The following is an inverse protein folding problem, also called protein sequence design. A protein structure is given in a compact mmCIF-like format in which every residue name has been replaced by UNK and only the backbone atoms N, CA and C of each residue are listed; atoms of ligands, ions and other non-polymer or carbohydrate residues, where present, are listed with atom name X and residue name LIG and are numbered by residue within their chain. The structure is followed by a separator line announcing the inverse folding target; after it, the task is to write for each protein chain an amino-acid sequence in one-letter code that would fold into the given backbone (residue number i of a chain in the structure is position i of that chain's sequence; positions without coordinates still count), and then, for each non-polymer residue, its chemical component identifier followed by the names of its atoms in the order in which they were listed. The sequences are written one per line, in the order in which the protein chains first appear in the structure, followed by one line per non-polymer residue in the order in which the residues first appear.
data_IF_135403828606
#
_entry.id   IF_135403828606
#
_cell.length_a   1.000
_cell.length_b   1.000
_cell.length_c   1.000
_cell.angle_alpha   90.00
_cell.angle_beta   90.00
_cell.angle_gamma   90.00
#
_symmetry.space_group_name_H-M   'P 1'
#
loop_
_entity.id
_entity.type
_entity.pdbx_description
1 polymer ?
#
# COMPACT_ATOMS: atom_id res chain seq x y z
N UNK A 1 15.50 -23.67 -5.03
CA UNK A 1 13.93 -23.81 -4.72
C UNK A 1 12.97 -22.77 -5.59
N UNK A 2 12.37 -23.24 -6.88
CA UNK A 2 11.59 -22.59 -7.37
C UNK A 2 10.06 -21.96 -6.74
N UNK A 3 9.46 -22.40 -5.75
CA UNK A 3 8.51 -21.76 -4.89
C UNK A 3 9.19 -20.99 -3.67
N UNK A 4 8.54 -20.11 -3.22
CA UNK A 4 8.50 -19.02 -2.10
C UNK A 4 6.94 -18.96 -1.18
N UNK A 5 7.13 -19.32 -0.19
CA UNK A 5 5.48 -19.24 0.34
C UNK A 5 5.83 -18.29 1.81
N UNK A 6 5.23 -17.61 1.97
CA UNK A 6 4.56 -16.83 3.35
C UNK A 6 3.75 -16.81 3.85
N UNK A 7 3.55 -17.43 5.45
CA UNK A 7 2.13 -17.34 5.70
C UNK A 7 2.58 -16.72 7.18
N UNK A 8 1.94 -15.19 7.18
CA UNK A 8 1.41 -14.07 8.57
C UNK A 8 0.72 -14.38 9.31
N UNK A 9 0.47 -14.69 10.85
CA UNK A 9 -0.69 -14.26 11.03
C UNK A 9 -0.36 -12.77 12.48
N UNK A 10 -1.06 -12.53 12.86
CA UNK A 10 -1.31 -11.08 13.77
C UNK A 10 -2.09 -11.34 14.86
N UNK A 11 -1.47 -11.54 16.00
CA UNK A 11 -2.16 -11.64 17.34
C UNK A 11 -1.87 -10.14 18.47
N UNK A 12 -3.14 -9.76 17.92
CA UNK A 12 -3.13 -8.33 18.13
C UNK A 12 -4.28 -8.14 19.54
N UNK A 13 -4.29 -7.59 20.33
CA UNK A 13 -5.27 -6.98 21.39
C UNK A 13 -7.04 -6.45 20.61
N UNK A 14 -6.48 -5.60 20.02
CA UNK A 14 -7.09 -4.68 19.27
C UNK A 14 -8.28 -5.24 18.03
N UNK A 15 -9.21 -5.35 18.55
CA UNK A 15 -10.15 -6.13 17.65
C UNK A 15 -10.93 -5.14 16.80
N UNK A 16 -11.53 -4.40 17.11
CA UNK A 16 -12.38 -3.36 17.02
C UNK A 16 -12.59 -2.78 15.47
N UNK A 17 -11.24 -2.69 14.82
CA UNK A 17 -11.86 -2.14 13.24
C UNK A 17 -10.79 -3.06 12.52
N UNK A 18 -10.49 -4.10 12.80
CA UNK A 18 -9.30 -5.16 11.77
C UNK A 18 -9.85 -6.47 11.93
N UNK A 19 -10.55 -6.33 12.46
CA UNK A 19 -11.47 -8.09 12.85
C UNK A 19 -11.08 -8.52 14.16
N UNK A 20 -11.64 -9.88 14.32
CA UNK A 20 -11.05 -10.64 15.60
C UNK A 20 -9.68 -11.13 15.63
N UNK A 21 -8.82 -11.17 16.94
CA UNK A 21 -7.98 -11.31 16.59
C UNK A 21 -7.54 -13.24 16.81
N UNK A 22 -6.91 -14.14 16.65
CA UNK A 22 -5.65 -14.18 15.54
C UNK A 22 -6.54 -13.56 14.00
N UNK A 23 -5.78 -13.53 13.44
CA UNK A 23 -6.31 -13.17 11.83
C UNK A 23 -4.66 -13.42 10.68
N UNK A 24 -5.27 -14.30 9.23
CA UNK A 24 -4.39 -14.15 8.73
C UNK A 24 -3.85 -12.61 8.14
N UNK A 25 -2.61 -12.10 7.91
CA UNK A 25 -1.96 -10.61 7.76
C UNK A 25 -1.60 -11.53 5.95
N UNK A 26 -0.68 -12.38 5.59
CA UNK A 26 0.26 -12.72 4.97
C UNK A 26 -0.39 -14.16 4.04
N UNK A 27 -1.16 -14.38 3.22
CA UNK A 27 -1.28 -15.90 2.84
C UNK A 27 -0.49 -15.87 1.57
N UNK A 28 0.72 -16.19 0.57
CA UNK A 28 0.61 -16.82 -0.60
C UNK A 28 1.78 -17.31 -0.69
N UNK A 29 1.56 -17.71 -2.11
CA UNK A 29 2.71 -18.92 -2.53
C UNK A 29 3.40 -17.92 -3.94
N UNK A 30 4.38 -18.09 -4.17
CA UNK A 30 5.19 -17.52 -5.42
C UNK A 30 6.17 -18.32 -6.21
N UNK A 31 5.78 -18.66 -7.76
CA UNK A 31 6.81 -19.55 -8.53
C UNK A 31 7.62 -18.93 -8.87
N UNK A 32 9.14 -18.76 -8.55
CA UNK A 32 10.11 -17.79 -8.71
C UNK A 32 11.68 -18.64 -9.61
N UNK A 33 11.00 -19.17 -10.90
CA UNK A 33 12.27 -20.00 -11.37
C UNK A 33 12.92 -18.93 -11.95
N UNK A 34 11.67 -18.40 -13.25
CA UNK A 34 13.18 -17.27 -13.53
C UNK A 34 12.56 -16.13 -13.37
N UNK A 35 14.49 -15.20 -13.34
CA UNK A 35 14.76 -14.00 -12.45
C UNK A 35 13.29 -13.11 -12.80
N UNK A 36 13.20 -13.14 -14.50
CA UNK A 36 12.19 -12.13 -15.60
C UNK A 36 10.78 -12.49 -15.62
N UNK A 37 10.46 -13.60 -15.06
CA UNK A 37 9.16 -14.09 -14.93
C UNK A 37 8.74 -14.96 -13.71
N UNK A 38 8.58 -14.16 -12.62
CA UNK A 38 7.49 -14.75 -11.19
C UNK A 38 6.42 -14.77 -11.01
N UNK A 39 4.97 -15.40 -10.35
CA UNK A 39 3.93 -15.26 -10.43
C UNK A 39 3.55 -15.58 -8.30
N UNK A 40 2.70 -15.00 -8.19
CA UNK A 40 2.58 -14.86 -6.42
C UNK A 40 1.13 -14.39 -6.88
N UNK A 41 0.69 -15.52 -6.13
CA UNK A 41 -1.03 -15.74 -5.26
C UNK A 41 -1.22 -16.23 -3.89
N UNK A 42 -2.13 -15.02 -3.72
CA UNK A 42 -2.39 -15.26 -2.39
C UNK A 42 -3.13 -13.57 -1.92
N UNK A 43 -3.11 -14.00 -0.35
CA UNK A 43 -3.08 -12.57 0.13
C UNK A 43 -1.79 -12.00 0.37
N UNK A 44 -1.60 -10.55 0.08
CA UNK A 44 -0.24 -9.82 0.42
C UNK A 44 -0.49 -8.25 -0.10
N UNK A 45 0.60 -7.64 0.09
CA UNK A 45 0.69 -6.11 0.14
C UNK A 45 0.62 -5.71 -1.68
N UNK A 46 -0.61 -4.89 -1.58
CA UNK A 46 -0.66 -4.29 -3.32
C UNK A 46 0.61 -3.85 -3.75
N UNK A 47 0.88 -4.12 -5.23
CA UNK A 47 2.18 -3.53 -5.63
C UNK A 47 1.93 -2.11 -6.33
N UNK A 48 1.92 -1.36 -5.33
CA UNK A 48 1.66 0.16 -5.32
C UNK A 48 2.36 1.03 -4.42
N UNK A 49 3.19 2.08 -5.08
CA UNK A 49 4.25 3.04 -4.06
C UNK A 49 5.65 1.50 -3.83
N UNK A 50 6.49 2.52 -3.68
CA UNK A 50 7.83 1.91 -2.81
C UNK A 50 7.71 1.38 -1.62
N UNK A 51 6.58 2.61 -0.29
CA UNK A 51 6.54 2.53 0.74
C UNK A 51 5.47 1.34 1.13
N UNK A 52 4.10 1.01 0.09
CA UNK A 52 3.70 0.15 0.74
C UNK A 52 3.92 -1.49 1.03
N UNK A 53 4.48 -2.02 -0.25
CA UNK A 53 4.85 -3.22 0.05
C UNK A 53 6.51 -3.42 0.67
N UNK A 54 7.17 -2.28 1.07
CA UNK A 54 8.40 -2.24 2.07
C UNK A 54 7.76 -2.77 3.84
N UNK A 55 9.24 -3.34 4.61
CA UNK A 55 9.32 -3.97 5.26
C UNK A 55 8.74 -3.13 6.54
N UNK A 56 8.50 -3.08 7.81
CA UNK A 56 8.30 -1.72 8.63
C UNK A 56 9.78 -1.36 9.01
N UNK A 57 10.71 -2.18 9.32
CA UNK A 57 12.00 -1.80 9.91
C UNK A 57 12.73 -0.99 8.83
N UNK A 58 12.30 -1.08 7.30
CA UNK A 58 12.95 -0.06 6.05
C UNK A 58 12.16 1.08 5.71
N UNK A 59 11.09 1.14 6.69
CA UNK A 59 10.56 2.50 6.21
C UNK A 59 10.94 3.66 6.77
N UNK A 60 11.91 4.05 7.65
CA UNK A 60 12.45 5.13 8.43
C UNK A 60 11.90 5.35 9.45
N UNK A 61 10.49 5.45 9.50
CA UNK A 61 9.70 6.12 10.83
C UNK A 61 8.47 4.96 11.47
N UNK A 62 7.92 4.83 12.22
CA UNK A 62 7.03 4.05 12.85
C UNK A 62 5.90 4.05 12.20
N UNK A 63 5.59 5.26 11.60
CA UNK A 63 4.45 5.11 10.69
C UNK A 63 4.42 5.74 9.83
N UNK A 64 3.56 5.00 9.06
CA UNK A 64 3.41 5.08 7.33
C UNK A 64 3.31 6.67 7.16
N UNK A 65 4.04 7.21 5.67
CA UNK A 65 3.13 8.08 5.04
C UNK A 65 1.84 8.48 4.86
N UNK A 66 1.40 9.54 5.14
CA UNK A 66 0.20 10.00 4.43
C UNK A 66 -0.80 9.31 3.52
N UNK A 67 0.68 9.26 2.16
CA UNK A 67 -0.31 8.64 1.00
C UNK A 67 0.17 7.57 1.02
N UNK A 68 0.64 6.47 1.51
CA UNK A 68 0.41 5.19 1.68
C UNK A 68 -0.38 4.84 2.79
N UNK A 69 -0.67 5.49 3.82
CA UNK A 69 -2.12 5.13 4.22
C UNK A 69 -3.00 5.50 4.02
N UNK A 70 -3.80 6.40 3.21
CA UNK A 70 -4.72 6.89 2.54
C UNK A 70 -4.99 6.93 0.79
N UNK A 71 -3.96 6.28 0.40
CA UNK A 71 -4.09 6.15 -0.91
C UNK A 71 -3.30 5.16 -1.75
N UNK A 72 -2.54 3.85 -0.64
CA UNK A 72 -1.94 2.65 -0.99
C UNK A 72 -2.67 1.61 -0.47
N UNK A 73 -3.65 1.97 0.56
CA UNK A 73 -4.60 1.16 1.73
C UNK A 73 -4.75 0.45 2.37
N UNK A 74 -3.62 1.40 3.30
CA UNK A 74 -3.52 1.03 4.97
C UNK A 74 -5.39 1.58 5.52
N UNK A 75 -5.42 3.11 5.55
CA UNK A 75 -6.66 3.64 6.21
C UNK A 75 -7.20 4.47 5.10
N UNK A 76 -7.39 3.45 3.53
CA UNK A 76 -8.01 3.59 2.79
C UNK A 76 -8.97 4.92 2.25
N UNK A 77 -8.95 5.63 1.68
CA UNK A 77 -9.54 7.30 1.11
C UNK A 77 -10.62 6.50 0.83
N UNK A 78 -11.31 5.53 0.13
CA UNK A 78 -12.24 5.21 -0.59
C UNK A 78 -13.19 4.41 0.27
N UNK A 79 -12.63 4.27 1.47
CA UNK A 79 -13.33 3.86 2.92
C UNK A 79 -13.25 2.21 3.39
N UNK A 80 -12.23 1.86 2.98
CA UNK A 80 -11.85 0.49 2.65
C UNK A 80 -11.54 0.19 4.23
N UNK A 81 -12.01 -0.69 4.57
CA UNK A 81 -11.76 -1.39 6.03
C UNK A 81 -9.91 -1.96 6.00
N UNK A 82 -9.65 -0.83 7.24
CA UNK A 82 -8.52 -0.93 7.36
C UNK A 82 -7.56 -2.19 6.94
N UNK A 83 -7.08 -2.05 5.63
CA UNK A 83 -6.88 -3.07 4.55
C UNK A 83 -5.13 -3.78 5.08
N UNK A 84 -4.51 -3.01 5.68
CA UNK A 84 -3.30 -2.92 5.88
C UNK A 84 -2.18 -2.97 4.63
N UNK A 85 -2.50 -2.67 3.74
CA UNK A 85 -1.91 -2.46 2.20
C UNK A 85 -2.31 -3.99 1.37
N UNK A 86 -2.79 -4.26 2.13
CA UNK A 86 -3.06 -6.16 1.47
C UNK A 86 -4.16 -5.92 0.75
N UNK A 87 -4.51 -6.64 -0.56
CA UNK A 87 -5.74 -7.73 -1.25
C UNK A 87 -5.48 -8.79 -1.32
N UNK A 88 -6.45 -9.94 -1.85
CA UNK A 88 -6.19 -10.97 -2.49
C UNK A 88 -5.89 -10.61 -3.45
N UNK A 89 -5.18 -11.48 -4.68
CA UNK A 89 -4.59 -11.76 -6.26
C UNK A 89 -3.99 -12.53 -6.77
N UNK A 90 -3.85 -12.23 -7.80
CA UNK A 90 -1.91 -12.91 -8.59
C UNK A 90 -1.78 -11.63 -9.04
N UNK A 91 -0.16 -11.77 -9.35
CA UNK A 91 0.60 -10.66 -9.25
C UNK A 91 1.55 -11.40 -10.50
N UNK A 92 2.31 -10.80 -11.46
CA UNK A 92 3.21 -11.37 -12.71
C UNK A 92 3.82 -10.24 -12.07
N UNK A 93 5.72 -10.88 -11.40
CA UNK A 93 6.81 -9.52 -11.83
C UNK A 93 8.12 -10.27 -12.14
N UNK A 94 9.02 -9.41 -12.37
CA UNK A 94 10.03 -9.80 -13.10
C UNK A 94 11.36 -8.83 -13.27
N UNK A 95 12.62 -8.98 -13.33
CA UNK A 95 13.48 -8.14 -13.51
C UNK A 95 14.21 -8.32 -14.54
N UNK A 96 14.87 -7.24 -15.37
CA UNK A 96 15.26 -7.10 -16.85
C UNK A 96 16.37 -6.52 -17.13
N UNK A 97 16.86 -6.73 -18.21
CA UNK A 97 18.26 -5.78 -18.27
C UNK A 97 19.16 -5.69 -17.86
N UNK A 98 19.88 -6.80 -17.63
CA UNK A 98 21.84 -7.12 -17.04
C UNK A 98 22.66 -6.12 -17.08
N UNK A 99 22.84 -5.21 -16.58
CA UNK A 99 24.54 -4.72 -17.22
C UNK A 99 25.33 -5.31 -17.20
N UNK A 100 26.45 -4.86 -17.36
CA UNK A 100 27.71 -5.85 -17.44
C UNK A 100 28.09 -6.60 -16.34
N UNK A 101 27.77 -6.23 -14.90
CA UNK A 101 27.73 -7.33 -13.42
C UNK A 101 26.93 -7.92 -13.47
N UNK A 102 26.09 -7.76 -13.68
CA UNK A 102 25.04 -8.97 -13.68
C UNK A 102 23.77 -8.41 -12.74
N UNK A 103 23.57 -6.99 -12.74
CA UNK A 103 22.72 -6.36 -12.09
C UNK A 103 21.42 -6.10 -13.07
N UNK A 104 20.12 -6.45 -12.85
CA UNK A 104 19.49 -5.83 -13.38
C UNK A 104 18.59 -4.33 -13.22
N UNK A 105 18.53 -3.37 -14.82
CA UNK A 105 18.14 -2.21 -14.49
C UNK A 105 16.69 -2.13 -14.69
N UNK A 106 16.06 -2.67 -14.53
CA UNK A 106 14.33 -2.69 -14.97
C UNK A 106 13.51 -3.37 -14.20
N UNK A 107 12.42 -3.07 -13.20
CA UNK A 107 11.78 -4.15 -12.93
C UNK A 107 10.58 -3.86 -13.11
N UNK A 108 9.68 -4.94 -13.44
CA UNK A 108 7.93 -4.86 -13.40
C UNK A 108 7.59 -5.53 -12.68
N UNK A 109 6.27 -4.62 -12.26
CA UNK A 109 4.96 -5.78 -10.96
C UNK A 109 3.79 -5.49 -11.95
N UNK A 110 3.13 -6.27 -11.73
CA UNK A 110 1.96 -6.01 -12.39
C UNK A 110 0.15 -7.43 -12.09
N UNK A 111 -0.64 -7.06 -10.96
CA UNK A 111 -1.28 -7.72 -10.98
C UNK A 111 -3.19 -7.55 -10.83
N UNK A 112 -3.98 -8.57 -10.71
CA UNK A 112 -5.10 -8.77 -10.15
C UNK A 112 -5.68 -8.52 -9.07
N UNK A 113 -6.56 -8.34 -8.26
CA UNK A 113 -6.76 -8.27 -6.90
C UNK A 113 -8.67 -8.13 -6.81
N UNK A 114 -8.79 -8.38 -5.84
CA UNK A 114 -10.11 -8.48 -5.12
C UNK A 114 -11.26 -6.89 -5.00
N UNK A 115 -9.99 -6.25 -5.00
CA UNK A 115 -10.29 -4.74 -4.43
C UNK A 115 -10.86 -4.62 -3.56
N UNK A 116 -11.25 -4.93 -2.40
CA UNK A 116 -12.11 -5.25 -1.10
C UNK A 116 -10.98 -5.16 0.10
N UNK A 117 -9.84 -5.48 0.05
CA UNK A 117 -8.84 -5.45 1.18
C UNK A 117 -8.45 -6.65 1.86
N UNK A 118 -8.27 -6.67 3.10
CA UNK A 118 -7.50 -7.92 3.54
C UNK A 118 -8.66 -8.42 4.17
N UNK A 119 -8.52 -10.21 3.88
CA UNK A 119 -9.53 -10.94 4.23
C UNK A 119 -10.77 -10.45 4.48
N UNK A 120 -11.47 -9.76 3.23
CA UNK A 120 -12.62 -9.57 2.78
C UNK A 120 -13.15 -10.28 1.46
N UNK A 121 -14.04 -10.71 1.31
CA UNK A 121 -14.48 -11.44 0.37
C UNK A 121 -14.81 -10.31 -0.73
N UNK A 122 -14.90 -10.78 -2.14
CA UNK A 122 -15.26 -9.71 -3.09
C UNK A 122 -16.83 -9.40 -2.62
N UNK A 123 -17.19 -8.25 -3.05
CA UNK A 123 -18.89 -7.96 -3.03
C UNK A 123 -19.44 -7.46 -4.53
N UNK A 124 -18.44 -7.15 -5.45
CA UNK A 124 -18.98 -6.54 -6.51
C UNK A 124 -18.83 -7.50 -7.95
N UNK A 125 -18.07 -8.73 -7.72
CA UNK A 125 -17.39 -9.05 -8.48
C UNK A 125 -15.80 -8.11 -9.77
N UNK A 126 -16.03 -7.12 -9.47
CA UNK A 126 -14.81 -6.22 -10.26
C UNK A 126 -13.60 -6.18 -9.55
N UNK A 127 -12.48 -6.19 -10.41
CA UNK A 127 -11.56 -6.39 -10.00
C UNK A 127 -10.42 -4.77 -9.99
N UNK A 128 -9.61 -4.99 -9.37
CA UNK A 128 -8.60 -3.76 -9.26
C UNK A 128 -7.66 -4.41 -10.09
N UNK A 129 -6.76 -3.96 -10.87
CA UNK A 129 -5.24 -3.83 -11.58
C UNK A 129 -4.50 -2.76 -10.91
N UNK A 130 -3.53 -3.65 -10.63
CA UNK A 130 -2.55 -2.52 -10.21
C UNK A 130 -1.28 -3.26 -10.39
N UNK A 131 -0.19 -2.25 -10.48
CA UNK A 131 0.90 -2.28 -11.21
C UNK A 131 2.28 -1.02 -11.13
N UNK A 132 3.43 -1.82 -11.45
CA UNK A 132 4.50 -0.20 -11.82
C UNK A 132 5.39 -1.21 -12.68
N UNK A 133 6.42 0.03 -12.87
CA UNK A 133 7.68 -0.25 -13.26
C UNK A 133 8.52 0.42 -12.77
N UNK A 134 10.00 0.39 -12.43
CA UNK A 134 11.18 1.09 -11.99
C UNK A 134 12.44 0.45 -12.77
N UNK A 135 13.02 1.94 -13.34
CA UNK A 135 14.40 1.38 -13.26
C UNK A 135 15.46 1.86 -12.49
N UNK A 136 16.46 1.15 -12.13
CA UNK A 136 17.65 1.36 -11.19
C UNK A 136 19.06 1.28 -12.65
N UNK A 137 19.19 2.87 -12.50
CA UNK A 137 20.35 3.42 -13.61
C UNK A 137 21.43 2.87 -12.58
N UNK A 138 21.78 3.58 -11.12
CA UNK A 138 23.08 2.95 -10.49
C UNK A 138 23.19 2.42 -9.38
N UNK A 139 23.50 1.82 -8.53
CA UNK A 139 23.36 0.73 -7.40
C UNK A 139 22.66 1.54 -6.39
N UNK A 140 21.86 0.87 -5.47
CA UNK A 140 21.00 1.56 -4.77
C UNK A 140 20.31 2.90 -4.81
N UNK A 141 19.75 3.09 -6.15
CA UNK A 141 18.87 4.03 -7.26
C UNK A 141 17.50 3.10 -7.41
N UNK A 142 16.56 3.24 -7.74
CA UNK A 142 15.79 3.35 -7.66
C UNK A 142 14.04 4.28 -8.54
N UNK A 143 14.07 3.96 -9.63
CA UNK A 143 13.14 5.68 -9.86
C UNK A 143 11.75 4.90 -10.49
N UNK A 144 10.56 4.81 -9.94
CA UNK A 144 9.28 4.26 -10.46
C UNK A 144 8.11 4.97 -10.84
N UNK A 145 7.00 4.29 -11.45
CA UNK A 145 5.74 4.39 -11.69
C UNK A 145 4.75 3.71 -11.51
N UNK A 146 4.01 4.16 -11.06
CA UNK A 146 2.79 2.96 -10.42
C UNK A 146 1.47 3.20 -10.84
N UNK A 147 0.32 2.48 -11.26
CA UNK A 147 -0.40 2.61 -11.44
C UNK A 147 -1.73 1.54 -10.67
N UNK A 148 -3.17 2.06 -10.44
CA UNK A 148 -4.37 1.28 -10.01
C UNK A 148 -5.36 1.47 -10.82
N UNK A 149 -6.39 0.95 -11.34
CA UNK A 149 -7.54 1.01 -11.18
C UNK A 149 -8.36 0.07 -10.73
N UNK A 150 -9.49 0.26 -10.45
CA UNK A 150 -10.48 -0.09 -9.66
C UNK A 150 -11.97 0.23 -9.25
N UNK A 151 -12.04 -0.43 -8.55
CA UNK A 151 -13.35 0.44 -7.66
C UNK A 151 -13.18 -0.20 -6.50
N UNK A 152 -14.06 0.40 -5.19
CA UNK A 152 -14.23 -0.03 -3.46
C UNK A 152 -15.64 0.08 -3.62
N UNK A 153 -16.39 -0.94 -3.23
CA UNK A 153 -17.86 -1.71 -2.97
C UNK A 153 -17.85 -1.70 -1.89
N UNK A 154 -19.73 -1.48 -1.22
CA UNK A 154 -20.22 -2.47 0.00
C UNK A 154 -21.25 -2.24 -0.34
N UNK A 155 -22.23 -3.75 0.17
CA UNK A 155 -23.54 -4.09 0.56
C UNK A 155 -23.78 -3.89 1.21
N UNK A 156 -25.11 -3.64 1.45
CA UNK A 156 -25.90 -4.19 2.31
C UNK A 156 -27.73 -4.69 1.95
N UNK A 157 -28.47 -5.30 3.25
CA UNK A 157 -29.63 -5.68 3.01
C UNK A 157 -30.04 -5.08 3.64
N UNK A 158 -31.36 -4.55 2.86
CA UNK A 158 -32.38 -3.56 3.29
C UNK A 158 -33.92 -4.88 3.12
N UNK A 159 -34.38 -4.54 4.57
CA UNK A 159 -35.58 -4.80 4.39
C UNK A 159 -36.96 -3.62 3.98
N UNK A 160 -37.38 -4.43 2.88
CA UNK A 160 -38.66 -3.51 2.21
C UNK A 160 -39.81 -4.71 2.41
N UNK A 161 -40.94 -3.97 1.97
CA UNK A 161 -42.22 -4.57 2.18
C UNK A 161 -42.80 -5.62 1.29
N UNK A 162 -41.67 -5.90 0.32
CA UNK A 162 -41.45 -7.18 -0.53
C UNK A 162 -40.46 -8.21 -0.26
N UNK A 163 -39.96 -8.00 1.04
CA UNK A 163 -38.80 -9.03 1.60
C UNK A 163 -37.66 -8.28 1.55
N UNK A 164 -36.31 -9.22 1.17
CA UNK A 164 -35.03 -8.94 1.77
C UNK A 164 -34.60 -8.17 0.45
N UNK A 165 -34.04 -6.78 0.11
CA UNK A 165 -33.26 -7.04 -1.13
C UNK A 165 -32.26 -6.66 -0.58
N UNK A 166 -30.92 -6.77 -1.72
CA UNK A 166 -29.35 -6.64 -1.43
C UNK A 166 -29.20 -5.58 -2.80
N UNK A 167 -28.45 -4.58 -1.80
CA UNK A 167 -28.04 -3.41 -3.07
C UNK A 167 -26.66 -3.17 -2.36
N UNK A 168 -25.70 -2.92 -3.54
CA UNK A 168 -24.49 -2.99 -3.71
C UNK A 168 -23.99 -1.56 -4.80
N UNK A 169 -23.09 -0.87 -3.75
CA UNK A 169 -22.57 0.58 -4.65
C UNK A 169 -21.16 0.06 -4.37
N UNK A 170 -20.99 0.57 -5.95
CA UNK A 170 -19.65 0.42 -6.16
C UNK A 170 -19.20 1.84 -6.45
N UNK A 171 -17.75 2.22 -5.94
CA UNK A 171 -17.37 3.47 -6.20
C UNK A 171 -15.88 3.28 -7.00
N UNK A 172 -16.04 3.44 -8.42
CA UNK A 172 -14.69 3.61 -9.54
C UNK A 172 -13.54 4.34 -8.68
N UNK A 173 -12.71 3.54 -8.34
CA UNK A 173 -11.20 4.60 -8.36
C UNK A 173 -10.07 4.37 -9.41
N UNK A 174 -9.01 5.44 -9.58
CA UNK A 174 -7.97 5.31 -10.24
C UNK A 174 -7.20 6.39 -9.57
N UNK A 175 -5.59 5.33 -9.65
CA UNK A 175 -4.59 6.18 -8.87
C UNK A 175 -3.63 5.94 -9.38
N UNK A 176 -2.21 6.74 -9.41
CA UNK A 176 -0.55 6.75 -9.87
C UNK A 176 -0.09 7.40 -8.80
N UNK A 177 1.18 7.28 -8.94
CA UNK A 177 1.86 6.94 -7.89
C UNK A 177 3.40 7.78 -8.67
N UNK A 178 4.23 8.03 -8.40
CA UNK A 178 5.80 7.92 -8.87
C UNK A 178 6.68 8.41 -7.89
N UNK A 179 7.95 7.78 -7.22
CA UNK A 179 8.48 7.00 -6.28
C UNK A 179 9.89 7.11 -6.84
N UNK A 180 11.24 7.49 -5.72
CA UNK A 180 12.07 7.57 -6.00
C UNK A 180 12.85 7.57 -4.71
N UNK A 181 13.95 6.60 -4.84
CA UNK A 181 14.84 5.99 -3.83
C UNK A 181 16.12 5.89 -4.42
N UNK A 182 17.31 6.42 -3.69
CA UNK A 182 18.47 6.46 -3.33
C UNK A 182 19.19 5.62 -2.36
N UNK A 183 19.87 4.56 -2.12
CA UNK A 183 20.77 4.52 -0.67
C UNK A 183 21.68 4.00 -1.08
N UNK A 184 22.57 4.98 -0.33
CA UNK A 184 23.76 5.15 -0.31
C UNK A 184 24.67 5.47 0.47
N UNK A 185 26.15 4.53 1.09
CA UNK A 185 27.05 4.71 2.21
C UNK A 185 26.53 5.18 3.56
N UNK A 186 24.98 4.24 3.78
CA UNK A 186 24.61 4.39 4.90
C UNK A 186 23.56 5.96 4.52
N UNK A 187 23.21 6.29 3.63
CA UNK A 187 22.40 7.54 3.57
C UNK A 187 21.05 6.45 3.02
N UNK A 188 20.32 7.42 2.86
CA UNK A 188 18.31 7.03 2.29
C UNK A 188 17.95 8.47 1.82
N UNK A 189 17.61 8.27 0.55
CA UNK A 189 16.58 9.45 -0.23
C UNK A 189 15.40 8.92 -0.58
N UNK A 190 14.42 9.19 -0.15
CA UNK A 190 12.97 8.51 -0.60
C UNK A 190 12.11 9.75 -0.67
N UNK A 191 11.30 9.83 -1.44
CA UNK A 191 10.45 10.57 -2.16
C UNK A 191 9.24 10.23 -2.85
N UNK A 192 8.26 9.95 -2.77
CA UNK A 192 6.93 9.27 -3.37
C UNK A 192 5.35 10.57 -3.46
N UNK A 193 5.08 10.99 -4.45
CA UNK A 193 4.31 11.29 -5.08
C UNK A 193 2.80 10.02 -5.63
N UNK A 194 1.34 10.38 -4.95
CA UNK A 194 0.61 9.41 -5.08
C UNK A 194 -0.50 10.63 -5.34
N UNK A 195 -1.37 10.30 -6.60
CA UNK A 195 -2.90 10.74 -6.38
C UNK A 195 -4.29 9.64 -6.48
N UNK A 196 -5.29 10.19 -6.44
CA UNK A 196 -6.22 9.42 -6.29
C UNK A 196 -7.46 10.04 -7.17
N UNK A 197 -8.20 9.20 -7.86
CA UNK A 197 -9.44 10.22 -8.26
C UNK A 197 -10.13 8.75 -7.96
N UNK A 198 -11.84 9.14 -7.70
CA UNK A 198 -13.14 8.49 -7.36
C UNK A 198 -13.60 9.03 -6.29
N UNK A 199 -15.09 8.55 -6.10
CA UNK A 199 -15.60 9.18 -4.57
C UNK A 199 -15.03 8.20 -3.41
N UNK A 200 -15.52 8.21 -2.00
CA UNK A 200 -15.16 7.81 -1.17
C UNK A 200 -16.54 7.78 0.06
N UNK A 201 -16.19 6.58 0.38
CA UNK A 201 -17.77 6.18 1.45
C UNK A 201 -17.22 7.06 2.69
N UNK A 202 -17.99 7.90 3.71
CA UNK A 202 -18.26 9.22 4.63
C UNK A 202 -17.54 8.28 5.73
N UNK A 203 -18.08 6.37 6.15
CA UNK A 203 -17.66 5.71 7.35
C UNK A 203 -16.40 5.11 6.34
N UNK A 204 -15.64 4.92 6.95
CA UNK A 204 -14.56 4.31 6.73
C UNK A 204 -14.32 2.75 7.18
N UNK A 205 -14.59 2.27 8.46
CA UNK A 205 -14.81 1.12 9.09
C UNK A 205 -15.80 0.40 9.44
N UNK A 206 -16.39 0.08 8.58
CA UNK A 206 -17.16 -1.11 7.90
C UNK A 206 -16.71 -2.26 7.35
N UNK A 207 -17.21 -2.95 7.62
CA UNK A 207 -17.28 -4.76 6.67
C UNK A 207 -17.82 -4.26 5.12
N UNK A 208 -17.27 -4.26 4.15
CA UNK A 208 -18.02 -3.96 2.79
C UNK A 208 -18.87 -4.83 2.59
N UNK A 209 -18.88 -6.55 2.96
CA UNK A 209 -20.21 -6.71 2.54
C UNK A 209 -21.53 -6.89 3.79
N UNK A 210 -21.43 -6.26 5.07
CA UNK A 210 -22.23 -5.65 5.63
C UNK A 210 -22.18 -4.61 6.23
N UNK A 211 -22.69 -3.63 5.25
CA UNK A 211 -22.53 -1.84 5.45
C UNK A 211 -23.95 -1.69 5.59
N UNK A 212 -23.91 -0.69 7.00
CA UNK A 212 -24.94 -0.01 7.25
C UNK A 212 -25.70 1.30 6.85
N UNK A 213 -24.35 1.83 6.02
CA UNK A 213 -24.77 3.20 4.99
C UNK A 213 -24.23 3.02 3.24
N UNK A 214 -24.65 4.02 3.05
CA UNK A 214 -24.00 4.07 1.45
C UNK A 214 -23.58 5.87 1.56
N UNK A 215 -23.82 6.08 2.42
CA UNK A 215 -23.26 8.10 2.28
C UNK A 215 -22.16 8.28 1.98
N UNK A 216 -21.78 8.87 0.91
CA UNK A 216 -20.61 9.45 0.42
C UNK A 216 -19.79 10.67 1.00
N UNK A 217 -18.25 10.50 1.58
CA UNK A 217 -17.64 11.82 2.08
C UNK A 217 -17.68 12.73 1.12
N UNK A 218 -18.03 14.20 1.90
CA UNK A 218 -18.07 15.40 1.53
C UNK A 218 -16.93 16.03 0.71
N UNK A 219 -15.94 14.88 1.21
CA UNK A 219 -14.21 15.28 0.24
C UNK A 219 -13.96 15.78 -0.88
N UNK A 220 -15.21 15.01 -1.55
CA UNK A 220 -14.81 14.73 -3.34
C UNK A 220 -14.17 13.64 -3.84
N UNK A 221 -13.85 14.07 -4.67
CA UNK A 221 -13.27 12.60 -5.76
C UNK A 221 -11.94 13.03 -5.80
N UNK A 222 -11.12 13.53 -5.68
CA UNK A 222 -9.86 13.76 -5.72
C UNK A 222 -9.13 13.78 -4.14
N UNK A 223 -7.71 13.59 -4.27
CA UNK A 223 -7.23 13.22 -2.81
C UNK A 223 -5.23 13.31 -3.86
N UNK A 224 -4.80 14.05 -3.10
CA UNK A 224 -3.01 13.74 -3.91
C UNK A 224 -1.91 14.04 -2.15
N UNK A 225 -0.79 13.28 -2.31
CA UNK A 225 0.19 13.90 -1.51
C UNK A 225 1.36 13.26 -1.79
N UNK A 226 2.38 14.05 -1.06
CA UNK A 226 3.71 13.90 -1.82
C UNK A 226 4.81 13.83 0.04
N UNK A 227 5.69 12.99 -0.03
CA UNK A 227 6.61 13.01 0.87
C UNK A 227 7.47 13.00 0.34
N UNK A 228 8.62 13.44 1.38
CA UNK A 228 10.13 13.61 0.97
C UNK A 228 10.89 12.83 2.43
N UNK A 229 11.71 12.02 2.47
CA UNK A 229 12.64 11.30 3.64
C UNK A 229 13.78 11.04 3.39
N UNK A 230 14.60 11.80 4.41
CA UNK A 230 15.82 11.27 4.56
C UNK A 230 16.69 10.77 5.93
N UNK A 231 17.40 9.62 5.64
CA UNK A 231 18.15 9.40 6.76
C UNK A 231 19.81 9.13 6.28
N UNK A 232 20.22 10.08 7.71
CA UNK A 232 21.47 10.23 7.68
C UNK A 232 22.63 10.05 8.65
N UNK A 233 23.57 8.87 8.03
CA UNK A 233 24.26 8.59 9.45
C UNK A 233 25.11 9.34 10.49
N UNK A 234 24.91 9.51 11.94
CA UNK A 234 25.69 9.82 12.46
C UNK A 234 27.34 9.34 12.91
N UNK A 235 26.71 7.60 13.68
CA UNK A 235 27.50 6.88 13.38
C UNK A 235 27.07 5.50 12.58
N UNK A 236 28.34 5.52 11.48
CA UNK A 236 27.81 4.45 10.05
C UNK A 236 27.25 3.34 11.11
N UNK A 237 26.30 3.22 10.39
CA UNK A 237 25.82 1.53 10.51
C UNK A 237 25.74 1.68 11.65
N UNK A 238 25.12 2.28 12.71
CA UNK A 238 24.85 2.43 14.23
C UNK A 238 23.68 3.71 14.55
N UNK A 239 23.94 4.50 14.31
CA UNK A 239 22.82 5.47 14.49
C UNK A 239 22.76 6.79 13.33
N UNK A 240 21.44 6.91 13.26
CA UNK A 240 20.93 8.08 12.35
C UNK A 240 20.37 8.96 12.82
N UNK A 241 20.17 10.16 12.11
CA UNK A 241 18.98 11.36 11.82
C UNK A 241 18.64 11.58 11.02
N UNK A 242 17.21 10.99 11.45
CA UNK A 242 15.90 11.15 10.32
C UNK A 242 15.12 12.12 10.02
N UNK A 243 14.86 12.79 8.96
CA UNK A 243 13.38 13.73 8.82
C UNK A 243 12.67 13.87 7.61
N UNK A 244 11.52 13.94 7.84
CA UNK A 244 10.44 13.38 6.79
C UNK A 244 9.62 14.79 6.46
N UNK A 245 9.41 14.91 5.69
CA UNK A 245 7.93 16.33 5.43
C UNK A 245 7.21 15.44 4.24
N UNK A 246 5.69 15.33 5.03
CA UNK A 246 4.63 14.36 4.62
C UNK A 246 3.52 15.56 4.49
N UNK A 247 3.10 15.80 2.80
CA UNK A 247 1.51 16.43 2.45
C UNK A 247 0.66 15.67 2.30
N UNK A 248 0.09 15.82 2.66
CA UNK A 248 -1.82 15.09 1.86
C UNK A 248 -3.12 16.25 2.01
N UNK A 249 -3.50 16.18 0.67
CA UNK A 249 -4.41 16.91 0.37
C UNK A 249 -5.59 16.05 0.17
N UNK A 250 -6.85 15.72 1.20
CA UNK A 250 -7.96 14.81 1.02
C UNK A 250 -9.15 15.03 -0.02
N UNK A 251 -8.55 16.28 -0.22
CA UNK A 251 -9.80 17.10 -1.71
C UNK A 251 -9.39 17.47 -2.45
N UNK A 252 -9.97 18.16 -3.15
CA UNK A 252 -9.73 19.53 -4.22
C UNK A 252 -9.31 20.37 -4.04
N UNK A 253 -9.71 20.75 -2.25
CA UNK A 253 -9.57 21.94 -1.41
C UNK A 253 -8.30 21.66 -0.38
N UNK A 254 -7.75 22.86 -0.97
CA UNK A 254 -6.13 23.44 -0.59
C UNK A 254 -6.16 23.53 0.90
N UNK A 255 -7.28 24.33 1.32
CA UNK A 255 -7.64 24.49 3.20
C UNK A 255 -7.34 22.67 3.58
N UNK A 256 -8.29 22.11 3.35
CA UNK A 256 -7.91 20.81 4.00
C UNK A 256 -6.94 20.12 3.79
N UNK A 257 -5.19 20.52 3.38
CA UNK A 257 -4.15 19.79 3.51
C UNK A 257 -3.74 19.65 4.94
N UNK A 258 -2.94 18.96 4.82
CA UNK A 258 -2.50 18.54 6.16
C UNK A 258 -0.50 18.04 5.98
N UNK A 259 -0.03 18.61 6.75
CA UNK A 259 1.11 18.84 6.36
C UNK A 259 2.06 18.31 7.79
N UNK A 260 2.46 17.66 8.14
CA UNK A 260 3.72 16.96 9.08
C UNK A 260 5.60 17.14 8.94
N UNK A 261 6.22 17.68 9.66
CA UNK A 261 6.99 17.64 9.88
C UNK A 261 8.06 16.65 10.75
N UNK A 262 8.59 15.81 10.51
CA UNK A 262 8.98 14.75 11.14
C UNK A 262 10.30 14.35 11.56
N UNK A 263 10.80 14.23 12.85
CA UNK A 263 12.08 14.15 12.89
C UNK A 263 12.27 13.17 13.85
N UNK A 264 13.41 12.23 13.84
CA UNK A 264 13.55 10.99 14.88
C UNK A 264 15.33 10.99 14.78
N UNK A 265 15.67 9.56 15.91
CA UNK A 265 16.87 9.21 15.76
C UNK A 265 16.70 7.86 15.89
N UNK A 266 17.41 7.36 15.33
CA UNK A 266 17.80 5.83 15.88
C UNK A 266 19.22 5.02 15.96
N UNK A 267 18.72 3.94 16.96
CA UNK A 267 20.24 3.43 17.28
C UNK A 267 20.36 1.92 17.08
N UNK A 268 21.01 1.13 16.05
CA UNK A 268 21.05 -0.27 16.15
C UNK A 268 21.70 -0.73 16.95
N UNK A 269 21.76 -0.97 17.87
CA UNK A 269 22.14 -2.29 19.12
C UNK A 269 22.92 -3.36 18.19
N UNK A 270 21.64 -4.08 17.60
CA UNK A 270 22.17 -5.50 16.56
C UNK A 270 21.52 -5.84 15.56
N UNK A 271 21.70 -6.40 14.69
CA UNK A 271 21.24 -6.60 13.58
C UNK A 271 19.48 -6.82 13.45
N UNK A 272 18.80 -7.21 14.90
CA UNK A 272 17.63 -7.10 15.20
C UNK A 272 16.66 -6.52 16.32
N UNK A 273 18.41 -5.51 17.06
CA UNK A 273 17.41 -4.61 17.72
C UNK A 273 18.00 -2.99 17.47
N UNK A 274 16.58 -2.75 16.89
CA UNK A 274 16.88 -1.08 16.40
C UNK A 274 15.89 -0.34 17.63
N UNK A 275 16.42 1.06 17.89
CA UNK A 275 15.45 1.68 18.75
C UNK A 275 15.26 2.86 17.94
#
# INVERSE_FOLDING_TARGET
NDFYWKAQIQFNGNTTDLGNSPRVVDLFAEWQKYGYFKIKAGQFKRPFSFENPMHPVDQGFMSYSQITSSIAGFNDRAGAHASNGRDIGVQLQGDFLPNANGRNLLHYQVGVFNGQGINVKDVDQRKDIIGGVWVMPVAGMRIGAFGWTGSYARKRTVDTDHGKVTEILSLPQRRYAFSAEYVTNDWTFRSEYAHSTGLAFKTRYQKPENATDFELSKNGDKAQGVYALVIAPIIKKKMHAKARYDMYQPSGDASKQKTFYEVGLDYEFCRNLKL
#
